data_IF_711363568504
#
_entry.id   IF_711363568504
#
_cell.length_a   1.000
_cell.length_b   1.000
_cell.length_c   1.000
_cell.angle_alpha   90.00
_cell.angle_beta   90.00
_cell.angle_gamma   90.00
#
_symmetry.space_group_name_H-M   'P 1'
#
loop_
_entity.id
_entity.type
_entity.pdbx_description
1 polymer ?
#
# COMPACT_ATOMS: atom_id res chain seq x y z
N UNK A 1 -27.07 -14.21 -9.15
CA UNK A 1 -26.93 -12.32 -9.04
C UNK A 1 -25.95 -12.16 -9.98
N UNK A 2 -26.45 -11.96 -11.27
CA UNK A 2 -25.10 -11.02 -12.02
C UNK A 2 -25.13 -9.76 -11.73
N UNK A 3 -24.23 -9.41 -11.20
CA UNK A 3 -23.59 -8.16 -10.54
C UNK A 3 -23.05 -7.76 -11.68
N UNK A 4 -23.69 -6.85 -12.14
CA UNK A 4 -23.59 -5.85 -13.81
C UNK A 4 -21.85 -4.89 -12.87
N UNK A 5 -20.80 -5.29 -14.21
CA UNK A 5 -20.00 -4.19 -13.82
C UNK A 5 -20.45 -2.76 -13.91
N UNK A 6 -20.27 -1.99 -12.74
CA UNK A 6 -20.19 -0.87 -12.69
C UNK A 6 -19.59 0.02 -13.45
N UNK A 7 -19.54 1.04 -14.22
CA UNK A 7 -18.42 1.19 -14.90
C UNK A 7 -18.29 2.80 -13.69
N UNK A 8 -17.36 2.37 -13.38
CA UNK A 8 -16.82 3.59 -11.95
C UNK A 8 -16.52 4.93 -13.48
N UNK A 9 -17.42 5.62 -13.75
CA UNK A 9 -17.06 7.08 -14.76
C UNK A 9 -15.56 7.72 -13.74
N UNK A 10 -14.89 7.87 -14.51
CA UNK A 10 -13.58 8.98 -14.21
C UNK A 10 -13.74 10.21 -12.84
N UNK A 11 -13.89 8.91 -11.54
CA UNK A 11 -13.78 9.78 -10.55
C UNK A 11 -12.38 10.46 -9.72
N UNK A 12 -12.12 11.35 -9.19
CA UNK A 12 -11.18 12.65 -8.53
C UNK A 12 -10.57 11.31 -8.30
N UNK A 13 -8.78 11.69 -8.47
CA UNK A 13 -7.81 11.16 -8.20
C UNK A 13 -7.70 11.16 -6.60
N UNK A 14 -7.78 9.70 -6.14
CA UNK A 14 -7.18 9.45 -4.82
C UNK A 14 -6.03 9.56 -4.43
N UNK A 15 -5.66 10.37 -3.38
CA UNK A 15 -4.10 10.46 -2.50
C UNK A 15 -3.86 9.84 -1.51
N UNK A 16 -2.72 9.22 -1.09
CA UNK A 16 -2.06 8.58 -0.27
C UNK A 16 -0.79 9.04 0.43
N UNK A 17 -0.66 9.75 1.42
CA UNK A 17 0.79 9.94 2.38
C UNK A 17 1.38 9.13 2.93
N UNK A 18 2.28 8.53 2.45
CA UNK A 18 2.96 7.56 3.15
C UNK A 18 4.12 8.16 4.40
N UNK A 19 4.18 7.20 5.25
CA UNK A 19 5.21 7.35 6.01
C UNK A 19 5.59 8.53 6.90
N UNK A 20 4.36 8.85 7.29
CA UNK A 20 4.20 10.13 8.46
C UNK A 20 4.62 9.67 9.75
N UNK A 21 5.59 10.25 10.29
CA UNK A 21 6.20 10.30 11.35
C UNK A 21 5.59 11.47 12.83
N UNK A 22 4.85 12.12 12.75
CA UNK A 22 5.00 13.98 12.93
C UNK A 22 3.34 14.15 13.03
N UNK A 23 2.75 14.61 14.34
CA UNK A 23 1.50 15.15 13.90
C UNK A 23 0.96 15.79 13.13
N UNK A 24 2.23 17.04 12.81
CA UNK A 24 1.81 18.34 12.07
C UNK A 24 1.33 17.91 10.82
N UNK A 25 2.29 16.48 10.08
CA UNK A 25 1.78 16.10 8.71
C UNK A 25 1.08 15.27 8.72
N UNK A 26 0.16 14.45 9.75
CA UNK A 26 -1.28 14.48 9.86
C UNK A 26 -2.24 15.83 9.14
N UNK A 27 -2.01 16.64 10.38
CA UNK A 27 -2.79 17.88 10.13
C UNK A 27 -2.74 18.56 8.72
N UNK A 28 -1.55 18.36 8.21
CA UNK A 28 -0.97 18.92 6.95
C UNK A 28 -1.76 17.91 5.69
N UNK A 29 -1.78 16.61 5.84
CA UNK A 29 -2.45 15.81 4.94
C UNK A 29 -3.36 16.07 5.13
N UNK A 30 -4.66 16.05 6.21
CA UNK A 30 -6.04 16.02 6.13
C UNK A 30 -5.97 17.16 5.79
N UNK A 31 -5.97 18.19 6.34
CA UNK A 31 -6.23 19.54 5.52
C UNK A 31 -6.04 19.77 3.63
N UNK A 32 -5.72 18.44 3.22
CA UNK A 32 -5.01 18.55 1.71
C UNK A 32 -6.27 17.57 1.33
N UNK A 33 -6.80 17.15 2.20
CA UNK A 33 -8.27 16.40 1.60
C UNK A 33 -7.57 15.03 0.95
N UNK A 34 -6.35 14.59 1.56
CA UNK A 34 -5.99 12.63 1.37
C UNK A 34 -6.98 12.28 1.55
N UNK A 35 -7.32 10.84 1.11
CA UNK A 35 -7.57 9.62 1.23
C UNK A 35 -7.20 8.57 2.24
N UNK A 36 -5.99 8.48 1.95
CA UNK A 36 -5.35 7.79 3.00
C UNK A 36 -3.86 7.93 3.93
N UNK A 37 -3.58 7.49 4.86
CA UNK A 37 -2.62 8.07 5.15
C UNK A 37 -1.64 6.84 5.63
N UNK A 38 -0.16 6.36 5.63
CA UNK A 38 0.44 5.39 5.85
C UNK A 38 1.08 5.59 6.47
N UNK A 39 1.44 4.03 7.50
CA UNK A 39 2.50 4.12 8.69
C UNK A 39 3.51 3.08 8.49
N UNK A 40 4.75 3.29 8.34
CA UNK A 40 5.82 2.17 7.59
C UNK A 40 6.64 1.77 8.91
N UNK A 41 6.09 0.03 9.15
CA UNK A 41 6.89 -0.91 10.01
C UNK A 41 7.85 -1.49 9.47
N UNK A 42 8.81 -0.89 9.26
CA UNK A 42 9.92 -1.57 8.54
C UNK A 42 11.38 -0.73 9.36
N UNK A 43 11.96 -1.33 10.16
CA UNK A 43 12.93 -0.80 10.96
C UNK A 43 14.19 0.18 9.91
N UNK A 44 14.11 -0.81 9.10
CA UNK A 44 15.17 0.39 8.17
C UNK A 44 14.92 1.47 7.94
N UNK A 45 14.00 1.61 7.33
CA UNK A 45 13.54 2.83 6.98
C UNK A 45 13.54 4.27 7.86
N UNK A 46 14.18 5.51 7.22
CA UNK A 46 14.12 6.27 8.21
C UNK A 46 13.05 7.01 8.05
N UNK A 47 12.01 6.40 8.03
CA UNK A 47 10.21 6.82 8.07
C UNK A 47 9.19 5.92 9.05
N UNK A 48 9.95 4.93 9.70
CA UNK A 48 9.79 3.82 9.97
C UNK A 48 8.94 4.72 11.78
N UNK A 49 7.91 3.87 12.29
CA UNK A 49 7.31 4.17 13.18
C UNK A 49 7.16 2.73 14.40
N UNK A 50 7.22 3.31 15.82
CA UNK A 50 6.89 2.23 16.10
C UNK A 50 5.49 1.98 16.61
N UNK A 51 5.06 1.00 17.39
CA UNK A 51 3.31 0.57 17.40
C UNK A 51 3.05 1.77 18.54
N UNK A 52 3.46 2.08 19.16
CA UNK A 52 3.26 2.73 20.29
C UNK A 52 2.78 4.54 19.37
N UNK A 53 4.07 4.80 18.79
CA UNK A 53 4.18 6.04 17.91
C UNK A 53 2.77 6.16 16.65
N UNK A 54 2.84 5.05 15.92
CA UNK A 54 1.64 4.71 15.25
C UNK A 54 -0.11 4.66 15.71
N UNK A 55 0.07 4.09 16.88
CA UNK A 55 -1.65 4.25 17.96
C UNK A 55 -1.55 5.84 18.42
N UNK A 56 -0.42 6.54 18.71
CA UNK A 56 -1.03 7.52 19.07
C UNK A 56 -0.99 8.79 17.97
N UNK A 57 -0.65 8.32 16.91
CA UNK A 57 -0.31 8.94 15.72
C UNK A 57 -2.28 8.69 14.66
N UNK A 58 -2.58 7.50 14.72
CA UNK A 58 -3.92 6.93 13.90
C UNK A 58 -5.11 7.50 15.14
N UNK A 59 -4.92 8.46 16.55
CA UNK A 59 -5.76 8.85 16.99
C UNK A 59 -5.82 10.27 16.44
N UNK A 60 -5.01 10.92 15.51
CA UNK A 60 -5.49 12.13 14.96
C UNK A 60 -5.96 12.18 14.04
N UNK A 61 -6.14 10.78 13.06
CA UNK A 61 -6.80 10.87 12.20
C UNK A 61 -8.37 10.58 11.57
N UNK A 62 -9.08 11.78 11.28
CA UNK A 62 -10.20 11.95 11.18
C UNK A 62 -11.16 10.37 10.69
N UNK A 63 -12.62 10.01 10.71
CA UNK A 63 -13.13 9.28 10.21
C UNK A 63 -13.09 9.16 8.95
N UNK A 64 -13.66 8.39 7.18
CA UNK A 64 -13.28 8.40 6.32
C UNK A 64 -11.56 8.70 5.91
N UNK A 65 -10.43 8.44 6.36
CA UNK A 65 -9.71 8.60 5.88
C UNK A 65 -8.71 7.12 6.24
N UNK A 66 -8.47 6.08 5.29
CA UNK A 66 -8.00 5.14 5.59
C UNK A 66 -6.73 5.20 6.19
N UNK A 67 -6.41 3.80 6.98
CA UNK A 67 -4.97 3.89 7.46
C UNK A 67 -4.11 2.39 7.23
N UNK A 68 -3.53 3.07 6.46
CA UNK A 68 -2.07 1.97 5.88
C UNK A 68 -1.19 1.68 6.52
N UNK A 69 -1.38 0.20 6.69
CA UNK A 69 0.65 -0.10 7.61
C UNK A 69 1.07 -0.49 6.40
N UNK A 70 2.12 -0.62 5.65
CA UNK A 70 3.52 -0.91 5.08
C UNK A 70 4.48 -1.44 6.34
N UNK A 71 4.27 -2.92 5.40
CA UNK A 71 5.07 -4.26 5.85
C UNK A 71 6.15 -4.55 4.68
N UNK A 72 7.27 -5.26 5.10
CA UNK A 72 7.85 -5.55 4.36
C UNK A 72 8.57 -6.98 5.00
N UNK A 73 8.01 -8.14 4.15
CA UNK A 73 8.65 -9.32 4.60
C UNK A 73 7.95 -9.79 6.06
N UNK A 74 6.84 -8.91 6.41
CA UNK A 74 6.24 -9.48 7.47
C UNK A 74 5.95 -10.35 7.94
N UNK A 75 5.69 -11.52 8.96
CA UNK A 75 5.20 -12.19 9.42
C UNK A 75 3.80 -12.15 9.48
N UNK A 76 2.59 -13.18 9.36
CA UNK A 76 1.26 -12.41 9.99
C UNK A 76 1.05 -12.17 11.48
N UNK A 77 1.72 -12.62 11.79
CA UNK A 77 1.57 -12.54 13.70
C UNK A 77 2.42 -11.05 13.89
N UNK A 78 3.20 -10.56 13.69
CA UNK A 78 4.13 -9.29 13.60
C UNK A 78 2.95 -8.31 13.01
N UNK A 79 2.13 -8.40 11.90
CA UNK A 79 0.82 -7.44 11.46
C UNK A 79 -0.16 -7.47 12.60
N UNK A 80 -0.19 -9.01 12.84
CA UNK A 80 -1.90 -8.85 14.30
C UNK A 80 -1.00 -8.59 15.19
N UNK A 81 0.12 -8.24 16.03
CA UNK A 81 0.53 -7.16 16.92
C UNK A 81 0.32 -6.39 16.73
N UNK A 82 0.56 -6.00 15.66
CA UNK A 82 0.08 -4.10 15.30
C UNK A 82 -1.14 -3.65 14.59
N UNK A 83 -2.25 -4.62 14.61
CA UNK A 83 -3.00 -4.43 14.27
C UNK A 83 -3.79 -4.48 15.99
N UNK A 84 -3.66 -5.03 16.96
CA UNK A 84 -4.05 -4.66 18.21
C UNK A 84 -3.94 -3.34 18.91
N UNK A 85 -2.94 -3.04 18.13
CA UNK A 85 -2.51 -1.32 18.79
C UNK A 85 -2.84 -0.21 18.14
N UNK A 86 -3.01 -0.56 16.99
CA UNK A 86 -3.04 0.35 15.20
C UNK A 86 -4.50 -0.04 14.52
N UNK A 87 -5.61 0.88 14.62
CA UNK A 87 -6.85 0.53 13.73
C UNK A 87 -6.26 0.64 12.35
N UNK A 88 -5.40 -0.30 11.66
CA UNK A 88 -4.88 -0.19 9.72
C UNK A 88 -6.56 -0.89 9.36
N UNK A 89 -6.48 -0.17 8.14
CA UNK A 89 -7.79 -0.41 7.44
C UNK A 89 -7.23 -1.33 6.26
N UNK A 90 -6.42 -1.15 5.93
CA UNK A 90 -5.14 -1.99 4.98
C UNK A 90 -3.68 -2.50 4.93
N UNK A 91 -3.50 -2.85 4.56
CA UNK A 91 -2.65 -3.99 4.74
C UNK A 91 -1.73 -3.35 3.21
N UNK A 92 -1.02 -2.56 3.17
CA UNK A 92 0.19 -2.84 1.71
C UNK A 92 1.71 -3.95 2.47
N UNK A 93 2.05 -4.55 1.26
CA UNK A 93 2.97 -5.25 1.14
C UNK A 93 4.38 -4.40 0.22
N UNK A 94 4.99 -4.70 0.47
CA UNK A 94 6.41 -3.89 0.02
C UNK A 94 7.51 -4.25 -0.40
N UNK A 95 7.77 -5.57 0.53
CA UNK A 95 8.64 -6.43 0.48
C UNK A 95 8.66 -7.87 -0.79
N UNK A 96 9.57 -8.97 -0.64
CA UNK A 96 9.29 -9.82 -1.68
C UNK A 96 8.33 -10.94 -1.33
N UNK A 97 7.27 -10.78 -0.57
CA UNK A 97 6.06 -11.24 -0.84
C UNK A 97 5.44 -12.24 -1.88
N UNK A 98 5.03 -13.36 -1.66
CA UNK A 98 4.40 -13.92 -2.80
C UNK A 98 3.01 -13.63 -3.03
N UNK A 99 2.08 -13.42 -4.35
CA UNK A 99 0.53 -13.68 -4.13
C UNK A 99 -0.01 -13.99 -2.80
N UNK A 100 0.42 -15.59 -2.93
CA UNK A 100 -0.32 -16.88 -2.09
C UNK A 100 -0.13 -16.10 -0.71
N UNK A 101 1.74 -15.92 -0.55
CA UNK A 101 1.76 -14.86 1.56
C UNK A 101 0.80 -14.01 1.41
N UNK A 102 0.93 -13.15 0.40
CA UNK A 102 -0.13 -12.40 0.89
C UNK A 102 -1.18 -12.58 1.09
N UNK A 103 -2.07 -12.79 0.62
CA UNK A 103 -3.30 -13.44 0.62
C UNK A 103 -3.28 -14.29 2.03
N UNK A 104 -2.53 -15.29 2.23
CA UNK A 104 -2.59 -16.50 3.31
C UNK A 104 -2.37 -15.16 4.78
N UNK A 105 -1.58 -14.21 4.62
CA UNK A 105 -1.10 -13.08 5.73
C UNK A 105 -2.65 -12.41 6.09
N UNK A 106 -2.77 -11.75 5.05
CA UNK A 106 -4.53 -11.00 4.82
C UNK A 106 -5.10 -11.39 5.10
N UNK A 107 -5.61 -12.95 4.77
CA UNK A 107 -6.75 -14.04 5.61
C UNK A 107 -6.69 -13.90 7.19
N UNK A 108 -5.38 -13.96 7.67
CA UNK A 108 -5.32 -14.40 8.90
C UNK A 108 -5.57 -13.21 9.72
N UNK A 109 -5.48 -12.01 9.34
CA UNK A 109 -5.55 -10.43 9.62
C UNK A 109 -6.48 -9.81 9.51
N UNK A 110 -7.71 -10.79 8.63
CA UNK A 110 -8.77 -10.13 7.75
C UNK A 110 -8.89 -8.83 7.34
N UNK A 111 -7.92 -8.17 6.80
CA UNK A 111 -7.96 -7.46 6.52
C UNK A 111 -7.61 -7.21 4.33
N UNK A 112 -8.43 -5.72 3.58
CA UNK A 112 -7.92 -5.91 2.76
C UNK A 112 -6.02 -5.50 2.70
N UNK A 113 -6.07 -5.91 1.08
CA UNK A 113 -4.61 -5.55 1.08
C UNK A 113 -3.67 -5.44 -0.02
N UNK A 114 -2.89 -4.80 -0.37
CA UNK A 114 -2.81 -4.42 -2.21
C UNK A 114 -0.66 -4.57 -1.53
N UNK A 115 -0.55 -4.92 -3.11
CA UNK A 115 0.85 -5.24 -3.12
C UNK A 115 1.79 -3.68 -3.95
N UNK A 116 2.91 -3.29 -3.17
CA UNK A 116 3.56 -2.92 -4.68
C UNK A 116 4.66 -3.06 -5.24
N UNK A 117 4.70 -2.89 -6.53
CA UNK A 117 5.70 -3.50 -7.46
C UNK A 117 6.39 -2.59 -7.80
N UNK A 118 7.72 -3.18 -7.52
CA UNK A 118 9.10 -2.36 -8.39
C UNK A 118 9.10 -2.71 -9.45
N UNK A 119 8.93 -1.89 -10.63
CA UNK A 119 8.61 -1.37 -12.05
C UNK A 119 10.45 -1.31 -12.44
N UNK A 120 11.34 -1.98 -12.73
CA UNK A 120 12.46 -2.30 -13.12
C UNK A 120 12.72 -1.50 -14.75
N UNK A 121 13.61 -0.87 -15.27
CA UNK A 121 14.18 -0.08 -16.20
C UNK A 121 13.34 -0.53 -17.22
N UNK A 122 14.01 -1.93 -17.32
CA UNK A 122 14.09 -3.24 -18.49
C UNK A 122 12.82 -3.87 -18.65
N UNK A 123 11.47 -3.71 -17.19
CA UNK A 123 10.73 -4.90 -17.30
C UNK A 123 9.82 -4.50 -18.33
N UNK A 124 9.21 -5.76 -19.08
CA UNK A 124 8.43 -6.06 -20.48
C UNK A 124 7.03 -5.95 -19.60
N UNK A 125 6.33 -4.77 -20.38
CA UNK A 125 4.84 -4.81 -20.35
C UNK A 125 3.66 -6.31 -19.77
N UNK A 126 4.39 -7.12 -20.68
CA UNK A 126 3.47 -8.49 -20.21
C UNK A 126 3.83 -9.02 -19.17
N UNK A 127 5.35 -8.95 -19.03
CA UNK A 127 5.53 -9.68 -17.31
C UNK A 127 4.78 -8.61 -16.33
N UNK A 128 4.51 -7.62 -16.33
CA UNK A 128 4.24 -6.28 -15.19
C UNK A 128 2.58 -6.58 -15.21
N UNK A 129 2.03 -6.53 -16.35
CA UNK A 129 0.47 -7.63 -16.59
C UNK A 129 0.60 -9.12 -15.78
N UNK A 130 1.25 -9.98 -16.25
CA UNK A 130 1.45 -11.28 -15.40
C UNK A 130 0.96 -11.12 -13.84
N UNK A 131 2.07 -10.31 -13.63
CA UNK A 131 2.88 -10.05 -12.25
C UNK A 131 1.45 -9.69 -11.10
N UNK A 132 0.65 -8.53 -12.30
CA UNK A 132 -0.34 -7.63 -11.68
C UNK A 132 -1.79 -9.06 -10.98
N UNK A 133 -1.76 -9.75 -12.59
CA UNK A 133 -2.87 -10.87 -12.35
C UNK A 133 -3.09 -11.76 -11.54
N UNK A 134 -1.59 -11.82 -11.20
CA UNK A 134 -1.01 -13.19 -9.62
C UNK A 134 -1.75 -12.60 -8.45
N UNK A 135 -1.71 -11.34 -7.69
CA UNK A 135 -1.93 -10.79 -7.00
C UNK A 135 -3.39 -10.38 -6.97
N UNK A 136 -3.80 -9.89 -7.94
CA UNK A 136 -5.07 -9.62 -8.08
C UNK A 136 -5.79 -11.07 -7.82
N UNK A 137 -5.74 -12.63 -8.63
CA UNK A 137 -6.21 -13.54 -8.37
C UNK A 137 -5.96 -13.87 -7.01
N UNK A 138 -5.01 -13.44 -6.12
CA UNK A 138 -4.67 -13.75 -4.66
C UNK A 138 -5.39 -12.73 -3.93
N UNK A 139 -6.60 -11.84 -4.54
CA UNK A 139 -7.45 -11.12 -3.94
C UNK A 139 -6.91 -9.60 -3.26
N UNK A 140 -5.50 -9.01 -4.02
CA UNK A 140 -5.28 -7.92 -4.25
C UNK A 140 -6.61 -6.85 -4.24
N UNK A 141 -6.70 -5.80 -3.26
CA UNK A 141 -7.79 -4.78 -3.61
C UNK A 141 -7.12 -3.68 -4.68
N UNK A 142 -5.89 -3.32 -4.71
CA UNK A 142 -5.40 -2.85 -5.54
C UNK A 142 -4.42 -2.93 -5.67
N UNK A 143 -2.92 -2.47 -6.92
CA UNK A 143 -1.60 -2.54 -7.24
C UNK A 143 -0.85 -1.34 -6.88
N UNK A 144 0.07 -1.04 -6.36
CA UNK A 144 1.33 0.10 -6.19
C UNK A 144 2.14 0.01 -6.94
N UNK A 145 2.10 1.07 -8.35
CA UNK A 145 3.34 0.36 -8.99
C UNK A 145 4.55 1.62 -8.27
N UNK A 146 5.40 1.01 -7.82
CA UNK A 146 6.99 1.97 -7.20
C UNK A 146 8.16 1.68 -8.48
N UNK A 147 8.77 2.82 -8.34
CA UNK A 147 10.06 3.00 -9.36
C UNK A 147 11.35 1.66 -8.97
N UNK A 148 11.89 1.06 -9.47
CA UNK A 148 12.62 0.38 -8.80
C UNK A 148 14.04 1.15 -8.43
N UNK A 149 14.69 0.66 -7.27
CA UNK A 149 16.12 1.56 -6.96
C UNK A 149 16.78 -0.09 -6.37
N UNK A 150 18.02 -0.08 -6.68
CA UNK A 150 19.02 -1.13 -5.92
C UNK A 150 19.11 -1.22 -4.87
N UNK A 151 19.23 -0.62 -4.10
CA UNK A 151 19.20 -0.37 -2.46
C UNK A 151 18.41 0.35 -1.57
N UNK A 152 17.14 0.99 -2.66
CA UNK A 152 15.86 1.23 -1.28
C UNK A 152 14.80 0.51 -1.92
N UNK A 153 13.59 0.51 -0.94
CA UNK A 153 12.30 0.17 -1.32
C UNK A 153 11.55 1.08 -0.67
N UNK A 154 11.10 2.00 -1.94
CA UNK A 154 10.48 3.07 -2.25
C UNK A 154 10.85 4.64 -1.44
N UNK A 155 10.27 5.44 -2.11
CA UNK A 155 10.61 6.92 -1.63
C UNK A 155 11.69 7.45 -1.79
N UNK A 156 12.74 6.98 -3.50
CA UNK A 156 13.68 7.28 -3.85
C UNK A 156 14.16 8.61 -4.68
N UNK A 157 12.51 8.94 -5.02
CA UNK A 157 12.90 10.51 -5.62
C UNK A 157 12.56 10.19 -7.33
N UNK A 158 13.29 9.00 -7.59
CA UNK A 158 13.07 8.51 -9.16
C UNK A 158 12.19 8.88 -9.78
N UNK A 159 12.79 9.82 -10.98
CA UNK A 159 10.82 9.74 -11.69
C UNK A 159 10.76 8.10 -12.53
N UNK A 160 9.40 7.63 -12.75
CA UNK A 160 9.60 6.82 -13.73
C UNK A 160 8.74 7.12 -15.30
N UNK A 161 9.21 6.39 -16.69
CA UNK A 161 8.96 6.71 -17.74
C UNK A 161 7.44 5.95 -17.45
N UNK A 162 6.68 7.02 -17.45
CA UNK A 162 5.03 6.90 -17.48
C UNK A 162 4.50 6.30 -18.88
N UNK A 163 5.44 6.74 -20.01
CA UNK A 163 5.08 5.99 -21.56
C UNK A 163 5.39 4.22 -21.28
N UNK A 164 5.88 4.08 -20.58
CA UNK A 164 6.25 2.01 -20.19
C UNK A 164 4.70 1.88 -19.03
N UNK A 165 4.34 2.77 -18.77
CA UNK A 165 3.29 2.00 -18.26
C UNK A 165 2.00 1.46 -18.74
N UNK A 166 1.78 0.03 -18.73
CA UNK A 166 0.97 -0.64 -19.50
C UNK A 166 -0.31 0.13 -19.55
N UNK A 167 -1.19 0.09 -20.24
CA UNK A 167 -2.51 0.05 -20.52
C UNK A 167 -3.38 -1.19 -19.74
N UNK A 168 -3.74 -0.84 -18.66
CA UNK A 168 -4.20 -2.12 -17.69
C UNK A 168 -5.63 -1.90 -17.67
N UNK A 169 -6.80 -2.68 -18.29
CA UNK A 169 -8.19 -2.76 -17.88
C UNK A 169 -8.70 -3.63 -16.89
N UNK A 170 -7.99 -3.04 -15.51
CA UNK A 170 -8.23 -2.97 -14.39
C UNK A 170 -8.95 -2.07 -13.64
N UNK A 171 -9.90 -2.06 -12.90
CA UNK A 171 -10.57 -1.68 -11.47
C UNK A 171 -9.55 -1.39 -10.65
#
# INVERSE_FOLDING_TARGET
FGLNKFEFKAMRTRAKICGITRPQDIQAAVQAGVDAIGFVFYEPSPRYVTIELAQQLAQLIPPYINIVGLFVNASAQDIAQVLEHVPLDIIQFHGDETAQQCQQIAQYNKRRWYKAIQIKPDAKNSDIITTIQQYQQAGASAMLLDAWHPELKGGTGHSFDWSQFPKLDIA
#
